data_IF_312236795791
#
_entry.id   IF_312236795791
#
_cell.length_a   1.000
_cell.length_b   1.000
_cell.length_c   1.000
_cell.angle_alpha   90.00
_cell.angle_beta   90.00
_cell.angle_gamma   90.00
#
_symmetry.space_group_name_H-M   'P 1'
#
loop_
_entity.id
_entity.type
_entity.pdbx_description
1 polymer ?
#
# COMPACT_ATOMS: atom_id res chain seq x y z
N UNK A 1 3.50 13.66 -15.20
CA UNK A 1 3.03 12.31 -14.68
C UNK A 1 2.81 12.79 -13.07
N UNK A 2 1.56 12.75 -12.04
CA UNK A 2 1.32 12.69 -11.17
C UNK A 2 0.87 11.24 -10.85
N UNK A 3 1.34 11.17 -9.66
CA UNK A 3 1.07 9.49 -9.40
C UNK A 3 0.47 9.22 -7.96
N UNK A 4 -0.27 8.35 -8.04
CA UNK A 4 -0.70 8.12 -6.29
C UNK A 4 -0.13 6.74 -6.01
N UNK A 5 -0.08 6.09 -4.23
CA UNK A 5 -0.43 5.23 -4.10
C UNK A 5 -1.71 4.59 -3.71
N UNK A 6 -2.09 3.61 -3.80
CA UNK A 6 -3.15 3.33 -3.39
C UNK A 6 -2.97 1.68 -2.60
N UNK A 7 -3.74 1.73 -1.50
CA UNK A 7 -4.04 0.30 -0.74
C UNK A 7 -4.93 0.31 -0.41
N UNK A 8 -5.55 -1.25 0.06
CA UNK A 8 -6.61 -1.38 0.58
C UNK A 8 -6.21 -1.91 1.89
N UNK A 9 -7.12 -1.75 2.74
CA UNK A 9 -7.12 -1.92 4.62
C UNK A 9 -8.41 -3.11 4.69
N UNK A 10 -8.09 -4.09 5.17
CA UNK A 10 -8.97 -5.44 5.15
C UNK A 10 -8.85 -5.97 7.01
N UNK A 11 -9.92 -5.72 7.39
CA UNK A 11 -9.06 -6.22 8.85
C UNK A 11 -10.52 -6.49 9.82
N UNK A 12 -11.43 -7.39 9.30
CA UNK A 12 -12.76 -8.24 9.94
C UNK A 12 -12.51 -8.74 11.31
N UNK A 13 -11.60 -8.97 11.87
CA UNK A 13 -11.44 -9.81 12.94
C UNK A 13 -10.76 -8.30 13.98
N UNK A 14 -10.55 -7.26 13.49
CA UNK A 14 -10.13 -5.96 14.36
C UNK A 14 -8.59 -6.21 14.90
N UNK A 15 -7.80 -6.62 14.71
CA UNK A 15 -6.26 -7.06 15.02
C UNK A 15 -6.08 -5.56 15.10
N UNK A 16 -5.68 -5.33 15.98
CA UNK A 16 -4.85 -4.20 16.85
C UNK A 16 -3.51 -4.10 15.80
N UNK A 17 -3.00 -4.97 15.74
CA UNK A 17 -1.32 -4.45 15.07
C UNK A 17 -1.85 -4.24 13.43
N UNK A 18 -2.47 -4.52 12.82
CA UNK A 18 -2.59 -4.31 11.28
C UNK A 18 -3.57 -2.50 11.42
N UNK A 19 -4.45 -2.23 12.08
CA UNK A 19 -4.11 -0.43 12.35
C UNK A 19 -3.02 -0.05 12.85
N UNK A 20 -2.11 -0.54 13.82
CA UNK A 20 -0.83 -0.02 13.79
C UNK A 20 0.08 0.22 12.40
N UNK A 21 0.32 -0.92 12.00
CA UNK A 21 0.97 -0.92 11.02
C UNK A 21 0.30 -0.04 9.88
N UNK A 22 -0.78 -0.09 9.92
CA UNK A 22 -1.37 0.91 8.85
C UNK A 22 -1.15 2.24 9.06
N UNK A 23 -0.87 2.65 9.90
CA UNK A 23 -0.76 4.00 10.88
C UNK A 23 0.59 4.27 10.34
N UNK A 24 1.77 3.38 10.97
CA UNK A 24 2.76 3.58 10.15
C UNK A 24 3.33 4.05 8.79
N UNK A 25 2.87 2.93 8.06
CA UNK A 25 2.77 3.20 7.05
C UNK A 25 2.63 4.56 6.18
N UNK A 26 0.90 4.73 6.60
CA UNK A 26 0.47 6.11 6.13
C UNK A 26 1.24 7.31 6.53
N UNK A 27 1.51 7.50 7.99
CA UNK A 27 2.69 8.67 8.17
C UNK A 27 3.89 8.62 7.68
N UNK A 28 4.64 7.30 7.14
CA UNK A 28 5.82 7.18 5.98
C UNK A 28 5.00 7.84 5.00
N UNK A 29 3.95 7.54 4.31
CA UNK A 29 3.67 8.00 2.93
C UNK A 29 3.86 10.22 3.48
N UNK A 30 2.69 10.33 4.06
CA UNK A 30 2.52 12.01 4.94
C UNK A 30 3.82 12.59 4.88
N UNK A 31 4.77 12.21 5.17
CA UNK A 31 6.29 12.57 5.80
C UNK A 31 6.75 13.22 4.66
N UNK A 32 6.88 12.00 3.40
CA UNK A 32 6.96 12.56 2.35
C UNK A 32 6.06 12.99 1.23
N UNK A 33 5.55 13.49 1.90
CA UNK A 33 4.50 14.11 1.13
C UNK A 33 3.91 13.12 -0.70
N UNK A 34 3.75 12.08 -0.26
CA UNK A 34 3.29 10.85 -1.07
C UNK A 34 1.88 11.18 -1.21
N UNK A 35 0.50 10.78 -2.34
CA UNK A 35 -0.48 10.86 -2.15
C UNK A 35 -1.09 9.45 -2.32
N UNK A 36 -1.18 9.26 -1.11
CA UNK A 36 -1.60 7.60 -0.35
C UNK A 36 -3.63 7.92 -0.16
N UNK A 37 -4.30 6.77 -0.66
CA UNK A 37 -5.34 6.14 -1.11
C UNK A 37 -5.85 5.27 -0.85
N UNK A 38 -6.87 5.17 0.41
CA UNK A 38 -6.88 4.10 0.85
C UNK A 38 -8.76 3.14 0.09
N UNK A 39 -8.61 2.31 0.25
CA UNK A 39 -9.66 1.63 0.48
C UNK A 39 -10.33 0.79 1.33
N UNK A 40 -10.99 0.91 2.77
CA UNK A 40 -11.38 0.33 3.92
C UNK A 40 -12.87 -1.14 3.68
N UNK A 41 -12.41 -2.24 3.64
CA UNK A 41 -13.73 -2.74 3.43
C UNK A 41 -13.86 -2.83 5.31
N UNK A 42 -15.25 -2.67 5.66
CA UNK A 42 -16.18 -2.91 6.74
C UNK A 42 -16.93 -3.52 6.34
N UNK A 43 -17.54 -4.11 7.80
CA UNK A 43 -18.99 -4.94 8.08
C UNK A 43 -19.64 -4.76 8.95
N UNK A 44 -21.16 -5.57 8.85
CA UNK A 44 -22.09 -5.60 9.64
C UNK A 44 -22.53 -3.62 10.34
N UNK A 45 -22.63 -3.14 9.20
CA UNK A 45 -22.65 -1.39 9.56
C UNK A 45 -21.19 -0.53 10.41
N UNK A 46 -20.28 -1.53 10.87
CA UNK A 46 -19.32 -0.87 11.28
C UNK A 46 -18.72 0.69 10.44
N UNK A 47 -18.41 1.13 11.34
CA UNK A 47 -17.61 2.49 10.76
C UNK A 47 -16.30 2.41 10.54
N UNK A 48 -15.75 3.11 9.49
CA UNK A 48 -14.20 2.91 8.75
C UNK A 48 -13.40 3.60 10.10
N UNK A 49 -12.29 2.68 9.76
CA UNK A 49 -10.89 3.12 11.08
C UNK A 49 -10.06 3.39 10.71
N UNK A 50 -9.65 3.31 8.98
CA UNK A 50 -8.39 4.58 8.59
C UNK A 50 -8.26 6.02 8.05
N UNK A 51 -9.50 6.00 7.95
CA UNK A 51 -9.95 7.38 7.42
C UNK A 51 -9.13 9.04 7.90
N UNK A 52 -8.80 8.44 9.29
CA UNK A 52 -8.06 9.68 10.10
C UNK A 52 -6.33 9.61 9.59
N UNK A 53 -6.16 8.26 8.66
CA UNK A 53 -4.39 8.53 8.35
C UNK A 53 -4.43 8.67 7.21
N UNK A 54 -5.61 8.45 5.93
CA UNK A 54 -5.67 8.68 4.51
C UNK A 54 -6.69 9.25 4.19
N UNK A 55 -7.02 9.82 2.83
CA UNK A 55 -7.80 9.30 2.17
C UNK A 55 -8.58 7.91 1.60
N UNK A 56 -9.70 8.03 2.31
CA UNK A 56 -10.26 6.60 2.39
C UNK A 56 -11.88 6.17 1.66
N UNK A 57 -11.90 5.45 0.79
CA UNK A 57 -13.25 4.83 0.46
C UNK A 57 -13.48 3.87 1.44
N UNK A 58 -14.82 3.85 2.42
CA UNK A 58 -15.22 2.64 2.80
C UNK A 58 -16.56 1.78 1.99
N UNK A 59 -16.28 0.94 1.96
CA UNK A 59 -16.87 -0.13 1.44
C UNK A 59 -17.49 -1.28 2.15
N UNK A 60 -18.48 -1.01 2.66
CA UNK A 60 -19.96 -2.17 3.59
C UNK A 60 -19.48 -3.20 2.40
N UNK A 61 -19.34 -4.50 2.65
CA UNK A 61 -19.33 -6.06 2.30
C UNK A 61 -19.86 -6.56 3.30
N UNK A 62 -21.21 -7.23 2.76
CA UNK A 62 -22.20 -8.44 3.24
C UNK A 62 -21.17 -10.05 3.55
N UNK A 63 -20.16 -10.33 3.21
CA UNK A 63 -19.65 -11.74 2.80
C UNK A 63 -17.97 -11.09 3.21
N UNK A 64 -17.04 -11.47 4.91
CA UNK A 64 -15.90 -11.73 4.82
C UNK A 64 -14.65 -12.53 3.72
N UNK A 65 -15.16 -11.98 2.62
CA UNK A 65 -14.47 -12.71 1.47
C UNK A 65 -12.78 -11.87 1.24
N UNK A 66 -11.85 -12.35 0.71
CA UNK A 66 -10.76 -11.82 -0.02
C UNK A 66 -11.08 -11.18 -0.93
N UNK A 67 -11.14 -10.25 -0.81
CA UNK A 67 -11.69 -9.24 -2.90
C UNK A 67 -10.46 -7.88 -2.46
N UNK A 68 -9.37 -8.11 -2.24
CA UNK A 68 -8.59 -6.97 -2.11
C UNK A 68 -8.77 -6.45 -3.61
N UNK A 69 -8.63 -6.91 -4.89
CA UNK A 69 -7.92 -6.90 -6.24
C UNK A 69 -9.59 -6.07 -6.80
N UNK A 70 -10.63 -6.49 -6.00
CA UNK A 70 -12.08 -5.80 -6.58
C UNK A 70 -12.02 -4.55 -5.86
N UNK A 71 -11.79 -4.50 -4.66
CA UNK A 71 -12.01 -2.84 -3.82
C UNK A 71 -10.69 -2.21 -4.74
N UNK A 72 -9.86 -2.67 -4.43
CA UNK A 72 -8.95 -1.40 -5.45
C UNK A 72 -9.33 -1.26 -6.87
N UNK A 73 -9.71 -1.60 -7.57
CA UNK A 73 -10.39 -1.65 -9.04
C UNK A 73 -11.36 -0.61 -8.15
N UNK A 74 -12.15 -0.67 -7.17
CA UNK A 74 -13.15 0.15 -6.81
C UNK A 74 -13.19 1.41 -6.54
N UNK A 75 -11.80 1.90 -6.13
CA UNK A 75 -10.98 2.69 -5.74
C UNK A 75 -10.32 3.47 -6.67
N UNK A 76 -9.68 2.68 -7.74
CA UNK A 76 -9.12 3.64 -8.83
C UNK A 76 -10.18 3.94 -9.56
N UNK A 77 -11.61 3.30 -9.96
CA UNK A 77 -12.76 3.82 -10.68
C UNK A 77 -12.72 5.94 -10.13
N UNK A 78 -12.81 5.83 -8.71
CA UNK A 78 -12.76 6.78 -7.86
C UNK A 78 -12.09 8.10 -7.68
N UNK A 79 -10.90 6.97 -8.00
CA UNK A 79 -9.48 8.48 -8.36
C UNK A 79 -9.71 9.68 -9.10
N UNK A 80 -8.99 10.83 -8.58
CA UNK A 80 -8.83 11.72 -9.82
C UNK A 80 -8.83 11.27 -10.95
N UNK A 81 -8.70 11.97 -11.89
CA UNK A 81 -7.88 11.88 -13.29
C UNK A 81 -6.57 12.43 -13.85
N UNK A 82 -6.49 13.19 -12.68
CA UNK A 82 -4.88 13.49 -12.15
C UNK A 82 -3.80 12.68 -12.42
N UNK A 83 -4.72 12.09 -11.58
CA UNK A 83 -3.16 10.83 -11.44
C UNK A 83 -3.10 9.94 -12.61
N UNK A 84 -2.01 9.63 -13.25
CA UNK A 84 -1.99 9.39 -14.54
C UNK A 84 -1.31 8.26 -14.48
N UNK A 85 -0.52 7.76 -12.99
CA UNK A 85 -0.51 6.04 -12.31
C UNK A 85 -0.62 6.17 -11.14
N UNK A 86 -0.77 4.94 -10.89
CA UNK A 86 -0.97 4.59 -9.85
C UNK A 86 0.15 3.13 -9.19
N UNK A 87 0.74 3.20 -7.75
CA UNK A 87 1.38 2.26 -7.02
C UNK A 87 0.01 1.47 -6.48
N UNK A 88 0.26 0.45 -6.56
CA UNK A 88 -0.49 -0.98 -5.87
C UNK A 88 0.42 -1.07 -4.81
N UNK A 89 0.15 -0.88 -3.32
CA UNK A 89 0.87 -1.09 -2.67
C UNK A 89 0.22 -2.18 -1.32
N UNK A 90 0.61 -2.67 -0.75
CA UNK A 90 0.38 -3.67 0.82
C UNK A 90 0.42 -2.69 1.66
N UNK A 91 -0.51 -2.72 2.69
CA UNK A 91 -0.90 -1.23 4.25
C UNK A 91 0.36 -1.42 5.02
N UNK A 92 1.25 -2.12 4.87
CA UNK A 92 2.34 -2.33 5.67
C UNK A 92 3.98 -2.80 5.65
N UNK A 93 4.10 -2.00 4.33
CA UNK A 93 5.26 -1.63 3.76
C UNK A 93 6.00 -0.74 3.99
N UNK A 94 6.99 -0.91 4.25
CA UNK A 94 7.94 0.38 4.40
C UNK A 94 9.38 -0.05 3.34
N UNK A 95 9.53 0.99 2.84
CA UNK A 95 10.69 1.25 1.79
C UNK A 95 11.51 1.88 2.94
N UNK A 96 12.90 1.45 2.56
CA UNK A 96 14.06 2.35 3.56
C UNK A 96 14.80 3.18 2.31
N UNK A 97 14.54 3.31 1.22
CA UNK A 97 15.02 4.08 0.18
C UNK A 97 14.13 5.10 0.55
N UNK A 98 14.90 6.38 1.12
CA UNK A 98 13.50 7.39 1.26
C UNK A 98 13.41 8.06 -0.29
N UNK A 99 14.49 7.87 -1.21
CA UNK A 99 13.94 8.54 -2.63
C UNK A 99 12.89 7.47 -3.58
N UNK A 100 12.36 6.20 -3.09
CA UNK A 100 12.01 5.60 -3.89
C UNK A 100 10.88 6.02 -4.68
N UNK A 101 10.33 6.77 -4.79
CA UNK A 101 9.13 7.09 -5.31
C UNK A 101 9.35 8.13 -6.82
N UNK A 102 10.64 9.49 -6.18
CA UNK A 102 11.23 9.66 -7.30
C UNK A 102 11.92 8.85 -8.44
N UNK A 103 12.97 7.94 -7.20
CA UNK A 103 13.18 6.83 -8.60
C UNK A 103 12.05 5.91 -9.47
N UNK A 104 10.87 5.60 -8.37
CA UNK A 104 9.67 4.79 -9.39
C UNK A 104 8.97 5.60 -10.53
N UNK A 105 8.83 7.50 -10.35
CA UNK A 105 8.48 8.49 -11.69
C UNK A 105 9.10 8.34 -12.05
N UNK A 106 10.56 8.01 -12.38
CA UNK A 106 11.85 7.97 -13.27
C UNK A 106 11.66 7.30 -14.11
N UNK A 107 11.38 6.08 -13.79
CA UNK A 107 11.32 4.75 -14.61
C UNK A 107 9.67 4.86 -15.02
N UNK A 108 8.86 5.22 -14.66
CA UNK A 108 7.00 5.45 -15.08
C UNK A 108 7.24 6.08 -16.42
N UNK A 109 8.63 6.78 -16.77
CA UNK A 109 8.85 7.67 -18.11
C UNK A 109 8.82 6.82 -19.18
N UNK A 110 9.83 5.59 -19.30
CA UNK A 110 10.21 4.60 -20.27
C UNK A 110 9.03 3.31 -20.02
N UNK A 111 8.79 3.05 -18.76
CA UNK A 111 7.85 1.82 -18.93
C UNK A 111 6.77 1.97 -18.52
N UNK A 112 5.44 1.24 -19.12
CA UNK A 112 4.24 1.07 -18.70
C UNK A 112 3.97 0.38 -17.39
N UNK A 113 5.11 -0.65 -16.57
CA UNK A 113 4.86 -1.37 -15.63
C UNK A 113 6.23 -1.10 -14.63
N UNK A 114 5.99 -0.68 -13.55
CA UNK A 114 7.45 -0.97 -13.16
C UNK A 114 7.35 -1.49 -11.52
N UNK A 115 8.37 -2.10 -10.89
CA UNK A 115 8.11 -2.92 -9.53
C UNK A 115 8.72 -2.20 -8.60
N UNK A 116 8.22 -1.39 -7.78
CA UNK A 116 9.30 0.10 -7.33
C UNK A 116 10.43 -0.46 -6.11
N UNK A 117 10.66 -2.11 -6.37
CA UNK A 117 11.53 -3.21 -5.21
C UNK A 117 12.40 -4.07 -5.60
N UNK A 118 13.65 -3.90 -5.44
CA UNK A 118 14.45 -5.16 -6.02
C UNK A 118 14.65 -6.43 -5.03
N UNK A 119 14.40 -6.61 -3.62
CA UNK A 119 14.25 -7.07 -2.44
C UNK A 119 13.31 -6.88 -1.57
N UNK A 120 12.75 -7.41 -0.57
CA UNK A 120 11.78 -7.21 0.70
C UNK A 120 11.86 -8.04 1.38
N UNK A 121 12.17 -7.72 2.62
CA UNK A 121 12.79 -8.15 4.21
C UNK A 121 10.81 -8.26 4.83
N UNK A 122 11.17 -9.75 5.12
CA UNK A 122 9.75 -10.00 6.45
C UNK A 122 10.55 -9.67 7.68
N UNK A 123 9.77 -8.72 8.48
CA UNK A 123 10.44 -8.55 9.48
C UNK A 123 10.05 -9.40 10.48
N UNK A 124 10.40 -9.71 11.67
CA UNK A 124 9.93 -10.34 12.78
C UNK A 124 9.40 -9.81 13.71
N UNK A 125 8.31 -10.28 14.71
CA UNK A 125 7.19 -9.85 15.57
C UNK A 125 7.69 -8.28 16.02
N UNK A 126 7.22 -7.27 16.13
CA UNK A 126 8.04 -6.28 16.73
C UNK A 126 8.97 -5.69 16.54
N UNK A 127 9.69 -5.98 15.34
CA UNK A 127 10.78 -4.86 14.32
C UNK A 127 10.04 -4.08 13.56
N UNK A 128 11.08 -2.65 13.48
CA UNK A 128 10.51 -1.87 12.46
C UNK A 128 11.14 -1.40 11.87
N UNK A 129 12.60 -2.05 11.52
CA UNK A 129 13.89 -2.34 10.67
C UNK A 129 14.55 -3.33 10.67
N UNK A 130 15.19 -3.50 9.23
CA UNK A 130 15.87 -4.72 8.34
C UNK A 130 16.54 -4.84 10.00
N UNK A 131 16.88 -6.48 10.12
CA UNK A 131 17.58 -7.03 10.90
C UNK A 131 18.88 -8.21 10.17
N UNK A 132 19.88 -9.01 10.59
CA UNK A 132 20.35 -9.63 10.23
C UNK A 132 19.50 -10.67 10.03
N UNK A 133 18.56 -10.81 11.10
CA UNK A 133 17.71 -12.67 10.91
C UNK A 133 16.24 -12.08 10.15
N UNK A 134 15.87 -11.25 9.35
CA UNK A 134 15.12 -10.93 8.57
C UNK A 134 15.14 -11.65 7.30
N UNK A 135 13.84 -12.36 6.89
CA UNK A 135 13.69 -13.40 5.54
C UNK A 135 13.82 -12.31 4.61
N UNK A 136 14.72 -12.75 3.31
CA UNK A 136 15.11 -12.20 2.53
C UNK A 136 14.16 -12.44 1.22
N UNK A 137 13.70 -11.86 0.39
CA UNK A 137 12.75 -12.27 -0.82
C UNK A 137 13.49 -10.94 -1.59
N UNK A 138 13.63 -11.77 -2.89
CA UNK A 138 14.04 -11.10 -4.06
C UNK A 138 13.26 -10.91 -5.22
N UNK A 139 12.76 -9.49 -5.41
CA UNK A 139 11.66 -9.23 -6.59
C UNK A 139 11.44 -10.31 -7.82
N UNK A 140 9.99 -10.02 -8.30
CA UNK A 140 9.97 -10.69 -9.63
C UNK A 140 10.87 -10.07 -11.07
N UNK A 141 10.99 -8.80 -10.19
CA UNK A 141 11.58 -7.98 -11.73
C UNK A 141 13.27 -8.04 -11.51
N UNK A 142 14.05 -8.28 -10.16
CA UNK A 142 15.11 -8.78 -10.04
C UNK A 142 15.38 -10.27 -10.37
N UNK A 143 14.62 -11.45 -10.42
CA UNK A 143 15.00 -12.63 -10.61
C UNK A 143 14.58 -12.73 -11.79
N UNK A 144 14.15 -12.14 -12.89
CA UNK A 144 13.01 -12.91 -13.99
C UNK A 144 13.28 -11.14 -15.22
N UNK A 145 13.55 -10.16 -14.93
CA UNK A 145 13.85 -9.09 -16.06
C UNK A 145 14.99 -8.63 -16.02
N UNK A 146 15.26 -9.67 -17.11
CA UNK A 146 16.35 -8.83 -17.92
C UNK A 146 16.53 -8.42 -18.96
#
# INVERSE_FOLDING_TARGET
MKTAVITCFFNPQHYRSRLENFAIFARAMRRRRIPLFAVEAVFAGEEGTVGKFADTLTVSCEAVLWQKESLLNHLLQQLDKRYEAVVWCDADVLFENTTWFNALNRQLKKYAVVQPFAEALRLPRGARRATKSAERFASFGAVYGQ
#
